data_IF_366037760429
#
_entry.id   IF_366037760429
#
_cell.length_a   1.000
_cell.length_b   1.000
_cell.length_c   1.000
_cell.angle_alpha   90.00
_cell.angle_beta   90.00
_cell.angle_gamma   90.00
#
_symmetry.space_group_name_H-M   'P 1'
#
loop_
_entity.id
_entity.type
_entity.pdbx_description
1 polymer ?
#
# COMPACT_ATOMS: atom_id res chain seq x y z
N UNK A 1 11.44 10.54 5.90
CA UNK A 1 10.19 10.28 5.35
C UNK A 1 10.35 8.47 6.24
N UNK A 2 10.78 7.84 7.17
CA UNK A 2 10.83 6.54 7.52
C UNK A 2 9.79 6.10 7.89
N UNK A 3 8.49 6.93 8.49
CA UNK A 3 7.46 5.75 8.54
C UNK A 3 6.62 5.53 7.59
N UNK A 4 5.85 5.68 6.61
CA UNK A 4 5.39 5.53 5.13
C UNK A 4 6.14 4.42 5.43
N UNK A 5 7.26 4.50 5.07
CA UNK A 5 8.33 3.37 4.53
C UNK A 5 7.81 2.60 5.03
N UNK A 6 8.35 2.56 6.26
CA UNK A 6 7.93 1.28 7.37
C UNK A 6 6.36 0.42 7.19
N UNK A 7 5.02 1.93 7.34
CA UNK A 7 4.21 1.10 7.36
C UNK A 7 4.07 -0.01 6.08
N UNK A 8 4.22 0.54 4.74
CA UNK A 8 3.96 0.06 3.39
C UNK A 8 4.93 -1.00 3.57
N UNK A 9 6.18 -1.57 3.99
CA UNK A 9 6.76 -2.31 4.00
C UNK A 9 6.23 -3.38 5.10
N UNK A 10 5.68 -3.61 5.89
CA UNK A 10 4.54 -4.24 6.66
C UNK A 10 3.56 -4.77 5.96
N UNK A 11 2.90 -3.99 5.28
CA UNK A 11 1.24 -4.07 4.89
C UNK A 11 1.67 -4.99 3.40
N UNK A 12 2.68 -4.56 2.98
CA UNK A 12 3.86 -5.67 1.52
C UNK A 12 3.84 -7.27 2.18
N UNK A 13 4.73 -7.18 3.01
CA UNK A 13 5.42 -8.46 4.15
C UNK A 13 3.70 -9.26 4.22
N UNK A 14 2.62 -8.68 4.92
CA UNK A 14 1.46 -9.05 5.24
C UNK A 14 0.42 -9.43 4.41
N UNK A 15 0.39 -9.03 2.94
CA UNK A 15 -0.13 -9.23 1.66
C UNK A 15 -1.57 -8.70 1.71
N UNK A 16 -1.55 -7.12 2.25
CA UNK A 16 -2.66 -6.61 2.46
C UNK A 16 -2.85 -5.39 1.20
N UNK A 17 -1.47 -4.97 0.42
CA UNK A 17 -1.38 -4.05 -0.12
C UNK A 17 -0.07 -5.36 -1.29
N UNK A 18 -0.08 -4.50 -2.81
CA UNK A 18 1.05 -4.72 -3.63
C UNK A 18 2.06 -4.41 -3.52
N UNK A 19 3.57 -4.62 -4.07
CA UNK A 19 4.49 -3.82 -3.98
C UNK A 19 4.59 -2.53 -4.77
N UNK A 20 3.91 -2.56 -6.19
CA UNK A 20 3.37 -1.28 -7.02
C UNK A 20 2.38 -0.39 -6.28
N UNK A 21 1.45 -1.03 -5.24
CA UNK A 21 0.36 0.09 -4.86
C UNK A 21 1.44 0.71 -3.61
N UNK A 22 1.88 -0.04 -2.63
CA UNK A 22 3.03 0.23 -1.89
C UNK A 22 3.54 1.38 -2.14
N UNK A 23 4.43 1.26 -3.33
CA UNK A 23 5.46 2.66 -3.52
C UNK A 23 4.84 4.00 -4.32
N UNK A 24 3.44 3.77 -4.70
CA UNK A 24 2.28 4.82 -5.14
C UNK A 24 2.01 5.53 -3.89
N UNK A 25 1.64 4.79 -2.71
CA UNK A 25 0.65 5.57 -1.60
C UNK A 25 1.65 5.90 -0.86
N UNK A 26 2.87 5.79 -0.67
CA UNK A 26 3.96 6.03 0.07
C UNK A 26 4.21 7.59 0.01
N UNK A 27 3.95 7.83 -1.39
CA UNK A 27 4.22 9.38 -2.00
C UNK A 27 2.93 10.16 -1.78
N UNK A 28 1.80 9.36 -1.72
CA UNK A 28 0.19 9.80 -1.35
C UNK A 28 0.50 10.24 0.03
N UNK A 29 0.84 8.90 0.89
CA UNK A 29 1.14 9.20 2.48
C UNK A 29 1.97 10.43 3.21
N UNK A 30 2.88 10.48 2.84
CA UNK A 30 3.81 11.34 2.71
C UNK A 30 3.46 12.86 2.30
N UNK A 31 2.96 13.29 1.76
CA UNK A 31 1.94 14.38 1.29
C UNK A 31 0.65 14.92 2.18
N UNK A 32 0.39 13.63 2.63
CA UNK A 32 -0.93 13.72 3.34
C UNK A 32 -1.89 13.71 2.31
N UNK A 33 -2.09 13.11 0.96
CA UNK A 33 -2.51 13.28 -0.01
C UNK A 33 -3.66 11.54 -0.05
N UNK A 34 -3.66 10.67 0.73
CA UNK A 34 -3.91 9.75 0.73
C UNK A 34 -5.20 9.31 1.06
N UNK A 35 -6.64 9.12 0.28
CA UNK A 35 -7.63 9.13 0.21
C UNK A 35 -8.21 7.32 0.56
N UNK A 36 -9.51 7.68 1.29
CA UNK A 36 -10.21 5.76 1.48
C UNK A 36 -10.37 5.24 0.65
N UNK A 37 -10.63 5.80 -0.53
CA UNK A 37 -10.59 5.25 -1.47
C UNK A 37 -9.31 4.45 -2.11
N UNK A 38 -7.92 4.93 -1.77
CA UNK A 38 -7.01 4.61 -2.29
C UNK A 38 -6.55 3.20 -1.67
N UNK A 39 -6.69 2.99 -0.19
CA UNK A 39 -6.72 2.18 0.69
C UNK A 39 -7.62 0.87 -0.02
N UNK A 40 -8.92 1.37 -0.12
CA UNK A 40 -9.63 -0.04 -0.90
C UNK A 40 -9.37 -0.64 -1.77
N UNK A 41 -9.10 0.03 -3.18
CA UNK A 41 -8.78 -0.45 -4.14
C UNK A 41 -6.91 -1.45 -3.48
N UNK A 42 -6.10 -0.68 -3.04
CA UNK A 42 -5.18 -1.56 -2.85
C UNK A 42 -5.31 -2.86 -2.16
N UNK A 43 -6.09 -2.97 -1.68
CA UNK A 43 -6.53 -4.01 -0.77
C UNK A 43 -7.03 -4.93 -2.05
N UNK A 44 -8.19 -4.53 -2.38
CA UNK A 44 -8.90 -5.47 -3.36
C UNK A 44 -8.36 -5.96 -4.72
N UNK A 45 -7.34 -5.10 -5.04
CA UNK A 45 -5.88 -5.38 -6.24
C UNK A 45 -5.20 -6.67 -5.29
N UNK A 46 -4.64 -6.93 -4.39
CA UNK A 46 -4.10 -7.54 -3.56
C UNK A 46 -4.74 -9.02 -2.99
N UNK A 47 -6.12 -8.66 -2.82
CA UNK A 47 -6.73 -9.97 -2.88
C UNK A 47 -6.75 -10.54 -3.95
N UNK A 48 -7.19 -10.17 -5.15
CA UNK A 48 -7.76 -10.76 -6.40
C UNK A 48 -6.32 -10.88 -7.21
N UNK A 49 -5.43 -10.52 -7.07
CA UNK A 49 -3.99 -11.15 -7.39
C UNK A 49 -3.27 -11.75 -6.76
N UNK A 50 -4.41 -12.38 -5.73
CA UNK A 50 -3.44 -13.97 -4.94
C UNK A 50 -2.25 -13.21 -4.65
N UNK A 51 -1.83 -12.54 -3.75
CA UNK A 51 -0.66 -12.06 -3.30
C UNK A 51 0.68 -12.83 -3.63
N UNK A 52 0.62 -11.87 -4.74
CA UNK A 52 2.71 -12.30 -5.43
C UNK A 52 3.41 -11.51 -4.49
N UNK A 53 3.88 -12.15 -3.79
CA UNK A 53 4.74 -11.86 -3.14
C UNK A 53 6.33 -11.71 -4.19
#
# INVERSE_FOLDING_TARGET
MELAKKIFSRLVAEKLVTDDDAKKMETKLADGKVRPEDWRLAIEKAAEKGAKA
#
